data_IF_456652506094
#
_entry.id   IF_456652506094
#
_cell.length_a   1.000
_cell.length_b   1.000
_cell.length_c   1.000
_cell.angle_alpha   90.00
_cell.angle_beta   90.00
_cell.angle_gamma   90.00
#
_symmetry.space_group_name_H-M   'P 1'
#
loop_
_entity.id
_entity.type
_entity.pdbx_description
1 polymer ?
#
# COMPACT_ATOMS: atom_id res chain seq x y z
N UNK A 1 -1.29 -8.96 -16.31
CA UNK A 1 -0.29 -7.79 -16.18
C UNK A 1 0.87 -8.51 -16.81
N UNK A 2 2.25 -9.06 -15.79
CA UNK A 2 3.35 -9.48 -16.70
C UNK A 2 3.18 -11.00 -17.90
N UNK A 3 2.32 -11.89 -17.18
CA UNK A 3 1.24 -12.56 -18.90
C UNK A 3 1.90 -11.94 -20.10
N UNK A 4 1.02 -10.61 -19.41
CA UNK A 4 0.05 -10.03 -21.01
C UNK A 4 1.46 -9.57 -21.88
N UNK A 5 2.44 -9.30 -21.63
CA UNK A 5 4.05 -8.93 -22.07
C UNK A 5 4.57 -9.92 -22.73
N UNK A 6 4.34 -11.56 -22.65
CA UNK A 6 4.70 -12.40 -23.65
C UNK A 6 5.50 -13.40 -22.75
N UNK A 7 5.41 -12.99 -21.38
CA UNK A 7 6.12 -13.64 -20.48
C UNK A 7 5.41 -14.89 -19.73
N UNK A 8 5.52 -16.27 -20.56
CA UNK A 8 4.67 -17.60 -20.11
C UNK A 8 5.37 -18.76 -19.61
N UNK A 9 6.76 -18.26 -19.13
CA UNK A 9 7.34 -19.14 -17.80
C UNK A 9 7.10 -19.13 -16.73
N UNK A 10 6.46 -19.82 -15.87
CA UNK A 10 6.31 -19.14 -14.92
C UNK A 10 7.44 -19.19 -13.47
N UNK A 11 8.33 -19.73 -14.07
CA UNK A 11 9.72 -19.43 -13.59
C UNK A 11 9.86 -17.82 -13.65
N UNK A 12 10.24 -17.27 -15.17
CA UNK A 12 10.54 -15.87 -15.32
C UNK A 12 9.56 -15.01 -14.59
N UNK A 13 8.02 -15.34 -14.75
CA UNK A 13 7.05 -14.45 -13.88
C UNK A 13 8.06 -14.12 -12.69
N UNK A 14 8.17 -15.42 -11.89
CA UNK A 14 8.55 -15.17 -10.36
C UNK A 14 9.39 -14.62 -10.20
N UNK A 15 10.55 -14.89 -10.99
CA UNK A 15 12.33 -13.90 -10.94
C UNK A 15 11.58 -12.49 -11.24
N UNK A 16 10.66 -12.11 -12.00
CA UNK A 16 10.11 -10.47 -12.00
C UNK A 16 9.35 -10.05 -11.10
N UNK A 17 8.43 -10.80 -10.24
CA UNK A 17 7.78 -10.59 -9.06
C UNK A 17 8.85 -10.15 -7.61
N UNK A 18 10.18 -10.60 -8.23
CA UNK A 18 11.10 -10.42 -6.95
C UNK A 18 11.63 -9.08 -6.87
N UNK A 19 11.74 -8.27 -8.66
CA UNK A 19 11.94 -6.91 -8.12
C UNK A 19 11.50 -6.22 -7.35
N UNK A 20 10.17 -5.62 -7.87
CA UNK A 20 9.55 -4.68 -7.48
C UNK A 20 9.39 -5.55 -5.27
N UNK A 21 9.23 -6.51 -5.09
CA UNK A 21 9.25 -6.37 -3.88
C UNK A 21 10.69 -6.16 -2.82
N UNK A 22 11.85 -6.53 -4.05
CA UNK A 22 13.31 -6.57 -3.23
C UNK A 22 13.06 -4.66 -3.09
N UNK A 23 12.89 -3.71 -4.35
CA UNK A 23 12.69 -2.31 -4.21
C UNK A 23 11.82 -2.44 -3.01
N UNK A 24 10.86 -2.64 -3.20
CA UNK A 24 9.72 -1.98 -1.98
C UNK A 24 10.27 -2.62 -0.73
N UNK A 25 10.95 -3.67 -0.11
CA UNK A 25 12.23 -3.75 1.32
C UNK A 25 12.91 -2.91 1.34
N UNK A 26 13.60 -2.18 0.45
CA UNK A 26 14.66 -1.23 0.54
C UNK A 26 14.25 0.24 0.59
N UNK A 27 13.12 0.16 -0.03
CA UNK A 27 12.48 1.59 -0.26
C UNK A 27 11.64 1.73 1.60
N UNK A 28 11.11 0.83 1.56
CA UNK A 28 10.39 0.72 3.12
C UNK A 28 11.77 1.14 3.98
N UNK A 29 12.33 0.82 4.41
CA UNK A 29 13.80 0.96 5.26
C UNK A 29 13.75 2.35 5.47
N UNK A 30 14.08 3.19 3.96
CA UNK A 30 14.34 3.86 3.92
C UNK A 30 13.47 5.42 4.28
N UNK A 31 11.95 5.14 3.65
CA UNK A 31 10.87 5.99 3.75
C UNK A 31 10.69 5.65 5.62
N UNK A 32 10.18 4.60 5.92
CA UNK A 32 10.13 4.36 7.38
C UNK A 32 10.97 5.20 8.13
N UNK A 33 12.17 4.86 7.94
CA UNK A 33 13.69 5.64 8.81
C UNK A 33 13.43 7.29 8.79
N UNK A 34 13.12 7.73 7.70
CA UNK A 34 12.60 9.20 7.40
C UNK A 34 11.71 9.53 8.04
N UNK A 35 10.53 9.13 8.06
CA UNK A 35 9.33 9.15 9.61
C UNK A 35 9.66 9.59 10.45
N UNK A 36 10.32 8.35 10.90
CA UNK A 36 10.47 8.55 12.58
C UNK A 36 11.93 9.96 12.61
N UNK A 37 12.88 10.01 11.72
CA UNK A 37 13.34 11.13 12.31
C UNK A 37 12.29 12.13 12.38
N UNK A 38 11.83 12.55 11.28
CA UNK A 38 10.89 13.51 10.92
C UNK A 38 9.61 14.25 12.12
N UNK A 39 9.60 12.62 12.20
CA UNK A 39 8.12 12.78 13.54
C UNK A 39 6.68 13.13 12.83
N UNK A 40 6.99 13.41 11.62
CA UNK A 40 5.51 13.87 10.95
C UNK A 40 5.00 12.32 10.19
N UNK A 41 4.58 11.78 10.69
CA UNK A 41 4.42 9.88 10.23
C UNK A 41 3.25 10.27 9.17
N UNK A 42 1.95 10.91 10.28
CA UNK A 42 0.78 11.46 9.25
C UNK A 42 0.70 11.43 7.47
N UNK A 43 1.72 12.76 7.87
CA UNK A 43 2.16 13.22 6.40
C UNK A 43 2.73 12.07 5.02
N UNK A 44 3.60 11.32 5.97
CA UNK A 44 4.49 10.35 5.52
C UNK A 44 3.52 9.16 5.07
N UNK A 45 2.80 8.79 5.67
CA UNK A 45 1.53 7.87 5.71
C UNK A 45 0.57 8.25 4.28
N UNK A 46 0.58 9.40 4.60
CA UNK A 46 -0.54 9.93 3.65
C UNK A 46 0.04 9.88 2.00
N UNK A 47 1.64 10.95 2.07
CA UNK A 47 2.45 10.47 0.58
C UNK A 47 2.28 9.49 0.31
N UNK A 48 3.01 8.28 0.90
CA UNK A 48 2.84 6.39 0.53
C UNK A 48 1.80 6.23 0.15
N UNK A 49 0.44 6.37 1.03
CA UNK A 49 -1.21 5.69 0.21
C UNK A 49 -1.35 6.40 -1.01
N UNK A 50 -1.45 8.12 -1.06
CA UNK A 50 -1.42 8.70 -2.19
C UNK A 50 -0.89 8.31 -3.29
N UNK A 51 0.76 8.52 -2.91
CA UNK A 51 1.43 8.35 -3.73
C UNK A 51 1.47 6.86 -4.21
N UNK A 52 1.18 5.57 -3.68
CA UNK A 52 0.84 4.26 -4.27
C UNK A 52 -0.27 4.29 -4.99
N UNK A 53 -1.34 4.71 -4.96
CA UNK A 53 -2.67 4.72 -5.54
C UNK A 53 -2.60 5.40 -6.63
N UNK A 54 -1.73 6.27 -6.83
CA UNK A 54 -1.45 6.89 -8.35
C UNK A 54 -0.40 6.11 -8.89
N UNK A 55 0.34 5.23 -8.26
CA UNK A 55 1.21 4.58 -9.28
C UNK A 55 0.69 3.51 -9.74
N UNK A 56 -0.90 2.64 -8.36
CA UNK A 56 -1.60 1.61 -9.04
C UNK A 56 -2.36 2.09 -10.24
N UNK A 57 -2.62 3.53 -10.11
CA UNK A 57 -4.12 3.71 -10.99
C UNK A 57 -3.37 3.65 -12.28
N UNK A 58 -1.73 4.24 -12.44
CA UNK A 58 -1.02 4.51 -13.61
C UNK A 58 -0.73 2.91 -14.50
N UNK A 59 -1.08 2.00 -13.49
CA UNK A 59 -0.91 0.48 -14.23
C UNK A 59 -1.90 0.19 -15.27
N UNK A 60 -2.74 0.73 -15.17
CA UNK A 60 -4.56 0.68 -16.44
C UNK A 60 -4.24 1.64 -16.84
N UNK A 61 -3.39 2.59 -17.71
CA UNK A 61 -3.02 3.17 -18.74
C UNK A 61 -2.32 2.37 -19.70
N UNK A 62 -2.52 0.93 -19.62
CA UNK A 62 -1.83 0.16 -20.62
C UNK A 62 -0.14 0.63 -21.34
N UNK A 63 0.82 0.65 -20.11
CA UNK A 63 1.79 1.05 -20.45
C UNK A 63 2.79 -0.16 -21.50
N UNK A 64 2.91 0.53 -22.94
CA UNK A 64 3.07 -0.26 -23.51
C UNK A 64 4.80 -0.65 -23.46
N UNK A 65 5.58 -0.25 -22.60
CA UNK A 65 7.30 -0.77 -22.17
C UNK A 65 6.88 -1.56 -20.80
N UNK A 66 7.57 -2.78 -20.82
CA UNK A 66 7.30 -3.47 -19.67
C UNK A 66 8.24 -3.02 -18.53
N UNK A 67 9.38 -2.51 -18.84
CA UNK A 67 10.11 -1.55 -18.07
C UNK A 67 9.63 -0.82 -17.15
N UNK A 68 9.04 0.04 -18.15
CA UNK A 68 7.61 1.09 -17.50
C UNK A 68 6.95 0.35 -16.30
N UNK A 69 6.02 -0.39 -16.84
CA UNK A 69 5.35 -1.23 -15.92
C UNK A 69 6.00 -1.96 -14.96
N UNK A 70 7.15 -2.45 -14.91
CA UNK A 70 7.97 -3.41 -13.88
C UNK A 70 8.26 -1.87 -12.75
N UNK A 71 8.59 -0.66 -13.19
CA UNK A 71 9.00 0.56 -12.52
C UNK A 71 7.77 1.16 -11.35
N UNK A 72 6.33 1.06 -12.04
CA UNK A 72 5.28 1.54 -11.69
C UNK A 72 4.96 0.43 -10.66
N UNK A 73 5.20 -0.40 -10.50
CA UNK A 73 4.80 -1.78 -9.61
C UNK A 73 5.44 -1.50 -8.40
N UNK A 74 6.65 -1.22 -8.79
CA UNK A 74 8.19 -1.39 -7.91
C UNK A 74 7.75 0.02 -7.35
N UNK A 75 7.71 0.99 -7.58
CA UNK A 75 6.80 2.19 -6.50
C UNK A 75 5.84 2.37 -6.04
N UNK A 76 4.69 1.76 -6.32
CA UNK A 76 3.77 1.31 -5.76
C UNK A 76 4.18 0.41 -4.42
N UNK A 77 4.88 -0.76 -4.96
CA UNK A 77 4.90 -1.67 -3.81
C UNK A 77 5.93 -1.17 -2.74
N UNK A 78 6.58 -0.38 -2.91
CA UNK A 78 7.45 0.78 -2.05
C UNK A 78 6.72 1.50 -1.25
N UNK A 79 5.40 1.88 -1.57
CA UNK A 79 4.89 3.04 -0.91
C UNK A 79 3.55 2.30 -0.17
N UNK A 80 3.41 1.54 -0.96
CA UNK A 80 2.35 0.43 0.18
C UNK A 80 3.20 0.15 1.18
N UNK A 81 4.35 -0.57 1.01
CA UNK A 81 5.23 -1.20 2.11
C UNK A 81 5.44 -0.31 3.18
N UNK A 82 6.38 0.82 2.81
CA UNK A 82 6.38 1.88 3.54
C UNK A 82 4.83 2.68 4.35
N UNK A 83 4.23 2.19 4.27
CA UNK A 83 2.93 3.16 4.66
C UNK A 83 2.42 2.11 5.89
N UNK A 84 2.61 0.57 5.79
CA UNK A 84 2.39 -0.26 7.11
C UNK A 84 3.41 -0.37 8.37
N UNK A 85 4.55 -0.14 8.36
CA UNK A 85 5.06 0.26 10.10
C UNK A 85 4.81 1.61 10.03
N UNK A 86 4.77 2.71 9.33
CA UNK A 86 4.16 4.30 9.63
C UNK A 86 3.00 3.99 10.30
N UNK A 87 2.15 3.18 9.70
CA UNK A 87 0.25 3.12 10.01
C UNK A 87 0.44 2.54 11.70
N UNK A 88 1.15 1.64 11.40
CA UNK A 88 1.26 0.80 13.19
C UNK A 88 1.97 1.49 14.21
N UNK A 89 2.82 2.57 13.67
CA UNK A 89 3.48 3.38 14.85
C UNK A 89 2.21 4.96 15.22
N UNK A 90 1.04 4.49 14.54
CA UNK A 90 0.03 5.80 15.23
C UNK A 90 -0.96 4.83 16.02
N UNK A 91 -1.38 4.06 16.01
CA UNK A 91 -1.79 3.62 17.47
C UNK A 91 -1.71 3.13 18.14
N UNK A 92 -0.31 3.19 18.02
CA UNK A 92 0.76 2.59 19.32
C UNK A 92 1.39 3.97 20.42
N UNK A 93 0.97 4.43 19.86
CA UNK A 93 1.04 6.60 20.11
C UNK A 93 -0.27 7.01 21.56
N UNK A 94 -1.74 5.85 20.65
CA UNK A 94 -2.67 6.54 21.60
C UNK A 94 -2.81 5.38 22.25
N UNK A 95 -3.13 4.37 22.28
CA UNK A 95 -3.10 3.01 23.42
C UNK A 95 -2.16 2.32 23.79
N UNK A 96 -2.49 2.63 25.28
CA UNK A 96 -1.58 2.36 26.24
C UNK A 96 -2.25 1.14 27.32
N UNK A 97 -1.26 0.36 28.01
CA UNK A 97 -1.81 -1.10 28.87
C UNK A 97 -2.63 -2.15 28.16
N UNK A 98 -4.25 -2.17 28.65
CA UNK A 98 -4.47 -3.16 28.19
C UNK A 98 -5.48 -3.17 26.74
N UNK A 99 -5.37 -1.50 27.03
CA UNK A 99 -6.36 -0.57 25.81
C UNK A 99 -5.40 -1.00 24.71
N UNK A 100 -4.31 -0.77 24.94
CA UNK A 100 -3.58 -1.20 23.39
C UNK A 100 -3.51 -2.90 22.74
N UNK A 101 -3.52 -3.91 23.69
CA UNK A 101 -3.87 -5.18 23.35
C UNK A 101 -5.22 -5.30 22.52
N UNK A 102 -6.20 -4.97 22.91
CA UNK A 102 -7.09 -4.65 22.47
C UNK A 102 -7.83 -4.17 20.99
N UNK A 103 -7.03 -2.64 21.29
CA UNK A 103 -6.89 -2.09 19.75
C UNK A 103 -6.26 -2.66 18.66
N UNK A 104 -5.29 -3.04 18.72
CA UNK A 104 -4.44 -4.12 17.90
C UNK A 104 -4.94 -5.04 17.52
N UNK A 105 -5.67 -6.18 18.64
CA UNK A 105 -6.16 -7.00 18.31
C UNK A 105 -7.64 -6.91 16.89
N UNK A 106 -8.45 -5.96 17.18
CA UNK A 106 -9.34 -5.41 16.51
C UNK A 106 -8.81 -4.61 15.13
N UNK A 107 -8.04 -4.14 15.10
CA UNK A 107 -7.34 -4.00 13.92
C UNK A 107 -6.93 -4.53 12.84
N UNK A 108 -6.27 -5.60 13.73
CA UNK A 108 -5.54 -6.77 12.78
C UNK A 108 -6.39 -7.97 12.25
N UNK A 109 -8.20 -8.14 13.15
CA UNK A 109 -8.92 -8.80 13.08
C UNK A 109 -9.58 -8.09 11.72
N UNK A 110 -9.59 -7.01 11.72
CA UNK A 110 -10.42 -6.43 10.33
C UNK A 110 -9.42 -6.41 9.37
N UNK A 111 -7.49 -6.46 9.57
CA UNK A 111 -7.17 -6.58 8.98
C UNK A 111 -7.57 -7.33 7.94
N UNK A 112 -7.05 -8.88 8.45
CA UNK A 112 -6.87 -10.48 7.74
C UNK A 112 -8.21 -10.23 7.23
N UNK A 113 -9.45 -10.03 7.85
CA UNK A 113 -10.75 -10.21 7.01
C UNK A 113 -10.57 -9.32 5.35
N UNK A 114 -10.03 -8.68 5.66
CA UNK A 114 -9.74 -7.51 4.36
C UNK A 114 -8.97 -8.86 3.51
N UNK A 115 -7.95 -9.61 3.78
CA UNK A 115 -6.69 -10.29 3.13
C UNK A 115 -7.85 -11.56 2.76
N UNK A 116 -8.97 -11.52 2.96
CA UNK A 116 -9.69 -12.95 2.81
C UNK A 116 -10.64 -12.12 1.55
N UNK A 117 -11.67 -11.53 1.61
CA UNK A 117 -12.68 -10.14 1.13
C UNK A 117 -11.77 -9.86 -0.06
N UNK A 118 -10.85 -9.38 -0.40
CA UNK A 118 -10.22 -8.90 -1.09
C UNK A 118 -9.50 -9.47 -2.52
N UNK A 119 -9.35 -10.30 -2.22
CA UNK A 119 -9.21 -11.80 -3.62
C UNK A 119 -10.59 -12.11 -4.03
N UNK A 120 -11.09 -12.20 -3.34
CA UNK A 120 -13.08 -12.32 -4.14
C UNK A 120 -13.65 -11.25 -4.74
N UNK A 121 -13.82 -10.26 -4.02
CA UNK A 121 -14.20 -8.91 -4.63
C UNK A 121 -13.61 -8.92 -5.96
N UNK A 122 -12.20 -9.15 -6.27
CA UNK A 122 -11.32 -8.61 -7.57
C UNK A 122 -11.77 -10.25 -8.24
N UNK A 123 -11.50 -11.52 -7.62
CA UNK A 123 -11.97 -12.18 -8.07
C UNK A 123 -13.59 -12.37 -9.07
N UNK A 124 -14.40 -11.46 -8.70
CA UNK A 124 -15.92 -11.27 -8.99
C UNK A 124 -15.87 -10.56 -10.27
N UNK A 125 -14.90 -9.34 -9.57
CA UNK A 125 -14.66 -7.83 -10.95
C UNK A 125 -14.25 -8.36 -12.11
N UNK A 126 -13.30 -9.71 -11.69
CA UNK A 126 -12.35 -9.95 -13.32
C UNK A 126 -13.06 -10.62 -13.90
N UNK A 127 -14.39 -11.65 -13.23
CA UNK A 127 -14.96 -12.78 -14.07
C UNK A 127 -16.08 -12.12 -15.11
N UNK A 128 -16.95 -10.48 -14.10
CA UNK A 128 -17.82 -9.84 -14.72
C UNK A 128 -17.28 -8.56 -15.44
N UNK A 129 -16.04 -8.21 -15.66
CA UNK A 129 -15.97 -7.24 -16.47
C UNK A 129 -14.73 -7.84 -17.90
N UNK A 130 -14.14 -8.90 -17.21
CA UNK A 130 -13.03 -9.47 -18.47
C UNK A 130 -11.49 -8.66 -18.18
N UNK A 131 -11.94 -7.84 -17.48
CA UNK A 131 -10.79 -6.73 -17.15
C UNK A 131 -10.12 -6.83 -15.54
N UNK A 132 -9.08 -6.31 -14.98
CA UNK A 132 -8.68 -6.17 -14.04
C UNK A 132 -8.39 -4.34 -13.33
N UNK A 133 -8.88 -3.66 -14.71
CA UNK A 133 -8.77 -2.03 -14.32
C UNK A 133 -9.83 -1.66 -13.40
N UNK A 134 -10.46 -2.19 -13.76
CA UNK A 134 -11.47 -1.81 -12.47
C UNK A 134 -11.39 -2.38 -10.69
N UNK A 135 -10.71 -3.57 -10.76
CA UNK A 135 -9.82 -4.16 -9.48
C UNK A 135 -8.90 -3.06 -8.88
N UNK A 136 -7.95 -3.11 -9.98
CA UNK A 136 -7.18 -1.88 -9.65
C UNK A 136 -7.52 -0.10 -9.31
N UNK A 137 -8.94 0.33 -9.55
CA UNK A 137 -8.94 1.86 -9.11
C UNK A 137 -9.89 1.42 -8.24
N UNK A 138 -10.39 0.32 -7.67
CA UNK A 138 -11.14 0.01 -6.93
C UNK A 138 -10.01 -0.10 -5.66
N UNK A 139 -8.58 -0.57 -5.45
CA UNK A 139 -7.71 -0.34 -4.51
C UNK A 139 -6.76 0.97 -4.71
N UNK A 140 -6.94 1.48 -5.63
CA UNK A 140 -6.18 2.26 -5.36
C UNK A 140 -6.97 3.41 -4.42
N UNK A 141 -8.40 3.59 -5.35
CA UNK A 141 -9.10 4.64 -4.17
C UNK A 141 -9.21 3.84 -2.93
N UNK A 142 -9.39 2.79 -2.67
CA UNK A 142 -9.60 2.48 -1.33
C UNK A 142 -7.93 3.22 -0.20
N UNK A 143 -6.99 2.70 -1.27
CA UNK A 143 -5.79 3.46 -1.17
C UNK A 143 -5.71 4.89 -0.38
N UNK A 144 -5.91 5.66 -1.39
CA UNK A 144 -6.10 7.00 -1.62
C UNK A 144 -7.28 7.46 -0.14
N UNK A 145 -8.47 6.91 0.03
CA UNK A 145 -9.14 6.96 1.07
C UNK A 145 -8.38 6.75 2.59
N UNK A 146 -7.99 6.07 2.73
CA UNK A 146 -6.76 5.60 3.82
C UNK A 146 -6.05 7.12 4.12
N UNK A 147 -5.20 7.00 2.93
CA UNK A 147 -4.53 8.82 3.54
C UNK A 147 -5.22 9.89 3.92
N UNK A 148 -6.35 9.65 3.11
CA UNK A 148 -7.13 11.22 3.55
C UNK A 148 -8.03 10.50 5.33
N UNK A 149 -8.46 9.84 5.09
CA UNK A 149 -8.75 9.71 6.54
C UNK A 149 -8.12 9.58 7.64
N UNK A 150 -6.50 9.06 7.35
CA UNK A 150 -5.58 9.67 8.31
C UNK A 150 -5.00 10.80 8.91
N UNK A 151 -4.94 11.60 7.85
CA UNK A 151 -4.90 13.22 7.55
C UNK A 151 -5.92 14.16 7.90
N UNK A 152 -6.93 13.39 7.92
CA UNK A 152 -8.39 14.07 8.58
C UNK A 152 -8.87 13.65 10.26
N UNK A 153 -8.16 12.45 10.64
CA UNK A 153 -9.04 12.20 11.97
C UNK A 153 -7.78 12.02 13.15
N UNK A 154 -6.28 12.21 12.45
CA UNK A 154 -5.69 12.19 13.24
C UNK A 154 -5.20 13.63 13.79
N UNK A 155 -4.99 14.00 14.94
CA UNK A 155 -4.51 15.84 14.86
C UNK A 155 -3.24 15.44 14.75
N UNK A 156 -2.53 16.46 13.79
CA UNK A 156 -1.32 16.32 13.91
C UNK A 156 -0.29 16.85 14.96
N UNK A 157 0.75 16.58 15.48
CA UNK A 157 1.49 16.73 16.90
C UNK A 157 2.49 17.76 16.14
N UNK A 158 1.82 19.21 15.56
CA UNK A 158 2.27 20.87 15.71
C UNK A 158 2.03 21.18 16.90
N UNK A 159 1.37 20.73 17.95
CA UNK A 159 1.37 21.01 19.58
C UNK A 159 2.34 20.81 20.28
N UNK A 160 3.63 19.82 20.60
CA UNK A 160 4.06 19.22 21.49
C UNK A 160 5.37 19.34 21.50
N UNK A 161 6.23 20.86 20.60
CA UNK A 161 7.46 21.12 20.98
C UNK A 161 6.99 22.20 21.81
N UNK A 162 6.80 22.20 23.23
CA UNK A 162 6.31 23.62 24.20
C UNK A 162 7.59 22.57 25.25
#
# INVERSE_FOLDING_TARGET
MIRDFGVTDVVAVSLYTVVPNAVGAVGLILIARRSDRTGERRRHFACCTLGGALALASLTLHLHSFAAMLACLSIAATLIFAALPIFWAVPTRYLSGNAAAAGIALISSIGITSGIVSPWVIGIIRTRTGSMDLAVYLLAALLALSGVALLVGVKGDAGRRG
#
